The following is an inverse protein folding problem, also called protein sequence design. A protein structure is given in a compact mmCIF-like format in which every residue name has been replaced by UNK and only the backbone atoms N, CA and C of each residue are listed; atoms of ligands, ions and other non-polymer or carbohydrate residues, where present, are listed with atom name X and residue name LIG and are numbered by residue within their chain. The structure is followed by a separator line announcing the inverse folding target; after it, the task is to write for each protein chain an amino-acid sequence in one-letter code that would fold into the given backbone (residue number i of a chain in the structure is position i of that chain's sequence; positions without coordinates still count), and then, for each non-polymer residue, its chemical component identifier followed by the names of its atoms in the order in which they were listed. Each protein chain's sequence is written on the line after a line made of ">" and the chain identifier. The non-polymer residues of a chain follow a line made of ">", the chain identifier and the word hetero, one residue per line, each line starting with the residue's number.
data_IF_237397092788
#
_entry.id   IF_237397092788
#
_cell.length_a   1.000
_cell.length_b   1.000
_cell.length_c   1.000
_cell.angle_alpha   90.00
_cell.angle_beta   90.00
_cell.angle_gamma   90.00
#
_symmetry.space_group_name_H-M   'P 1'
#
loop_
_entity.id
_entity.type
_entity.pdbx_description
1 polymer ?
#
# COMPACT_ATOMS: atom_id res chain seq x y z
N UNK A 1 18.56 -37.15 4.09
CA UNK A 1 17.66 -36.82 5.17
C UNK A 1 17.06 -35.37 4.27
N UNK A 2 16.28 -34.82 4.00
CA UNK A 2 15.17 -33.78 3.67
C UNK A 2 15.15 -32.90 4.69
N UNK A 3 15.76 -31.43 4.93
CA UNK A 3 15.45 -30.50 5.51
C UNK A 3 14.05 -30.26 5.91
N UNK A 4 13.15 -30.41 7.18
CA UNK A 4 12.13 -30.16 6.88
C UNK A 4 11.92 -28.74 7.01
N UNK A 5 11.29 -28.16 5.63
CA UNK A 5 10.96 -26.78 5.78
C UNK A 5 10.00 -25.73 6.75
N UNK A 6 10.55 -24.89 7.50
CA UNK A 6 10.34 -24.73 8.72
C UNK A 6 11.22 -23.47 8.84
N UNK A 7 10.29 -22.54 7.59
CA UNK A 7 10.41 -20.78 7.57
C UNK A 7 9.35 -20.03 7.26
N UNK A 8 8.20 -20.42 7.64
CA UNK A 8 7.12 -19.46 7.25
C UNK A 8 6.93 -19.25 9.25
N UNK A 9 7.34 -19.28 10.19
CA UNK A 9 6.83 -19.17 11.06
C UNK A 9 8.10 -17.39 11.76
N UNK A 10 9.15 -17.30 11.17
CA UNK A 10 10.09 -16.58 10.84
C UNK A 10 9.88 -15.56 10.01
N UNK A 11 8.90 -15.66 9.32
CA UNK A 11 8.79 -14.71 8.22
C UNK A 11 7.34 -13.95 7.54
N UNK A 12 7.09 -13.24 9.11
CA UNK A 12 5.94 -12.66 9.51
C UNK A 12 6.07 -11.20 9.11
N UNK A 13 5.60 -10.95 7.98
CA UNK A 13 5.86 -9.62 7.18
C UNK A 13 5.13 -8.56 8.37
N UNK A 14 5.34 -7.58 8.84
CA UNK A 14 4.45 -6.41 9.61
C UNK A 14 3.72 -5.69 8.31
N UNK A 15 2.90 -5.65 8.59
CA UNK A 15 2.03 -4.93 7.53
C UNK A 15 2.07 -3.00 7.90
N UNK A 16 1.60 -2.39 7.07
CA UNK A 16 1.09 -1.09 7.33
C UNK A 16 2.97 -0.39 7.68
N UNK A 17 3.65 -1.19 7.36
CA UNK A 17 5.32 -0.55 7.63
C UNK A 17 5.52 -0.35 9.22
N UNK A 18 4.36 -1.33 10.05
CA UNK A 18 4.96 -1.02 11.39
C UNK A 18 6.51 -1.44 12.02
N UNK A 19 6.92 -2.30 11.32
CA UNK A 19 8.49 -2.46 11.81
C UNK A 19 9.26 -1.04 11.74
N UNK A 20 9.35 -0.34 10.56
CA UNK A 20 9.94 0.99 9.74
C UNK A 20 9.14 1.76 10.96
N UNK A 21 8.09 1.83 11.57
CA UNK A 21 7.45 3.32 12.60
C UNK A 21 8.01 3.19 13.68
N UNK A 22 8.59 1.61 13.63
CA UNK A 22 9.50 1.64 15.33
C UNK A 22 10.82 1.92 14.68
N UNK A 23 11.29 2.91 14.32
CA UNK A 23 12.57 3.49 14.18
C UNK A 23 12.80 4.38 15.29
N UNK A 24 13.87 4.57 15.47
CA UNK A 24 14.20 5.43 16.76
C UNK A 24 15.04 6.56 15.53
N UNK A 25 15.25 7.20 14.52
CA UNK A 25 15.19 7.96 13.29
C UNK A 25 15.06 7.68 12.23
N UNK A 26 14.95 8.78 11.68
CA UNK A 26 14.15 9.14 10.15
C UNK A 26 14.92 8.18 9.05
N UNK A 27 16.65 8.47 9.24
CA UNK A 27 17.12 7.80 8.37
C UNK A 27 16.80 5.54 8.50
N UNK A 28 16.62 5.37 9.71
CA UNK A 28 16.46 4.24 10.29
C UNK A 28 15.51 3.72 9.82
N UNK A 29 14.51 4.79 9.25
CA UNK A 29 12.88 4.58 9.11
C UNK A 29 12.91 4.11 7.26
N UNK A 30 13.85 5.39 6.72
CA UNK A 30 13.75 4.87 5.37
C UNK A 30 14.55 3.46 4.99
N UNK A 31 15.59 3.36 5.64
CA UNK A 31 16.27 2.02 5.46
C UNK A 31 15.52 0.67 5.77
N UNK A 32 14.51 0.65 6.81
CA UNK A 32 13.50 -0.34 7.19
C UNK A 32 12.28 -0.53 6.62
N UNK A 33 12.20 0.62 4.77
CA UNK A 33 10.78 0.49 4.56
C UNK A 33 10.86 -0.78 3.41
N UNK A 34 9.71 -1.68 3.43
CA UNK A 34 9.25 -3.22 2.90
C UNK A 34 8.19 -3.28 1.90
N UNK A 35 8.91 -3.16 1.13
CA UNK A 35 7.65 -3.57 -0.63
C UNK A 35 6.76 -4.65 -0.11
N UNK A 36 7.20 -5.73 0.57
CA UNK A 36 5.86 -6.75 0.87
C UNK A 36 5.56 -6.93 2.05
N UNK A 37 5.55 -5.31 2.72
CA UNK A 37 4.57 -5.36 3.73
C UNK A 37 3.37 -4.35 3.46
N UNK A 38 2.21 -4.99 3.36
CA UNK A 38 1.13 -4.44 2.72
C UNK A 38 0.43 -3.09 2.96
N UNK A 39 -0.24 -2.14 2.76
CA UNK A 39 -0.82 -1.49 3.37
C UNK A 39 -2.23 -1.48 3.96
N UNK A 40 -2.89 -0.91 4.87
CA UNK A 40 -4.15 -1.03 4.91
C UNK A 40 -4.99 -0.72 3.83
N UNK A 41 -6.34 -1.29 3.53
CA UNK A 41 -7.60 -0.99 3.20
C UNK A 41 -8.16 0.39 2.93
N UNK A 42 -8.02 1.31 4.30
CA UNK A 42 -8.09 2.57 4.04
C UNK A 42 -7.16 3.38 3.30
N UNK A 43 -7.55 4.22 2.32
CA UNK A 43 -7.31 5.64 2.42
C UNK A 43 -7.81 6.79 2.54
N UNK A 44 -6.64 7.11 3.48
CA UNK A 44 -7.31 8.33 4.32
C UNK A 44 -6.63 9.79 3.22
N UNK A 45 -6.15 9.87 2.33
CA UNK A 45 -6.19 11.02 1.53
C UNK A 45 -6.91 10.83 0.30
N UNK A 46 -7.75 12.21 0.24
CA UNK A 46 -8.99 12.04 -1.10
C UNK A 46 -7.97 12.10 -2.61
N UNK A 47 -8.23 11.98 -3.66
CA UNK A 47 -8.12 12.54 -4.68
C UNK A 47 -9.06 13.40 -5.46
N UNK A 48 -8.66 14.23 -5.26
CA UNK A 48 -9.41 15.88 -6.24
C UNK A 48 -8.63 15.52 -7.82
N UNK A 49 -9.85 15.38 -8.67
CA UNK A 49 -9.64 14.78 -10.23
C UNK A 49 -10.44 16.60 -11.16
N UNK A 50 -9.50 17.44 -11.59
CA UNK A 50 -10.19 18.45 -12.93
C UNK A 50 -11.04 17.41 -13.89
N UNK A 51 -12.18 17.97 -14.16
CA UNK A 51 -12.97 17.05 -15.74
C UNK A 51 -12.48 18.48 -16.21
N UNK A 52 -12.05 18.19 -17.30
CA UNK A 52 -12.11 19.62 -18.63
C UNK A 52 -12.71 18.27 -19.95
N UNK A 53 -13.38 19.48 -20.33
CA UNK A 53 -13.68 18.87 -22.20
C UNK A 53 -12.83 18.43 -22.73
N UNK A 54 -12.64 17.09 -23.53
CA UNK A 54 -11.68 16.64 -24.40
C UNK A 54 -12.77 16.73 -25.76
N UNK A 55 -12.67 17.24 -26.75
CA UNK A 55 -13.09 17.56 -28.07
C UNK A 55 -14.45 17.19 -28.00
N UNK A 56 -15.00 16.81 -29.14
CA UNK A 56 -16.43 16.17 -29.20
C UNK A 56 -16.62 15.06 -29.20
N UNK A 57 -15.96 14.10 -28.23
CA UNK A 57 -16.65 12.93 -27.56
C UNK A 57 -16.20 13.15 -26.02
N UNK A 58 -17.83 13.34 -26.07
CA UNK A 58 -17.83 12.87 -24.35
C UNK A 58 -18.34 11.48 -23.61
N UNK A 59 -17.19 10.73 -23.33
CA UNK A 59 -17.32 9.79 -22.58
C UNK A 59 -17.05 10.64 -20.98
N UNK A 60 -17.93 9.88 -20.69
CA UNK A 60 -18.24 9.97 -18.90
C UNK A 60 -16.82 9.16 -18.02
N UNK A 61 -16.60 9.74 -16.81
CA UNK A 61 -15.81 8.90 -16.20
C UNK A 61 -16.80 7.68 -15.54
N UNK A 62 -16.53 6.75 -15.82
CA UNK A 62 -17.38 5.47 -14.81
C UNK A 62 -16.49 4.67 -13.95
N UNK A 63 -16.93 4.98 -12.49
CA UNK A 63 -16.07 4.35 -11.78
C UNK A 63 -17.09 2.90 -11.07
N UNK A 64 -16.43 1.65 -11.24
CA UNK A 64 -16.88 0.84 -11.17
C UNK A 64 -16.10 0.49 -9.88
N UNK A 65 -15.77 0.80 -8.36
CA UNK A 65 -15.13 -0.23 -7.63
C UNK A 65 -15.31 0.63 -6.42
N UNK A 66 -15.88 -0.45 -5.66
CA UNK A 66 -15.97 -0.33 -3.75
C UNK A 66 -14.73 1.00 -3.10
N UNK A 67 -15.57 2.12 -3.21
CA UNK A 67 -14.63 3.32 -2.53
C UNK A 67 -14.86 3.07 -0.71
N UNK A 68 -14.15 2.47 -0.47
CA UNK A 68 -13.92 2.06 1.05
C UNK A 68 -13.59 3.37 1.83
N UNK A 69 -14.68 4.34 2.67
CA UNK A 69 -13.81 5.16 2.99
C UNK A 69 -14.15 4.66 4.67
#
# INVERSE_FOLDING_TARGET
>A
MSRPHSEVGTAFIQTQQLHAAMADTFLQHMCRLDIDSPPITAWSTGIICIIVPRGDHQERARSHGKLCF
#
